data_IF_112825845970
#
_entry.id   IF_112825845970
#
_cell.length_a   1.000
_cell.length_b   1.000
_cell.length_c   1.000
_cell.angle_alpha   90.00
_cell.angle_beta   90.00
_cell.angle_gamma   90.00
#
_symmetry.space_group_name_H-M   'P 1'
#
loop_
_entity.id
_entity.type
_entity.pdbx_description
1 polymer ?
#
# COMPACT_ATOMS: atom_id res chain seq x y z
N UNK A 1 102.52 -0.01 64.77
CA UNK A 1 101.46 0.96 64.43
C UNK A 1 100.71 0.17 63.39
N UNK A 2 100.28 -1.08 63.92
CA UNK A 2 99.62 -2.41 62.87
C UNK A 2 98.41 -2.69 64.58
N UNK A 3 96.99 -2.24 64.03
CA UNK A 3 96.02 -3.08 64.85
C UNK A 3 96.28 -4.41 64.33
N UNK A 4 96.45 -5.81 64.56
CA UNK A 4 96.62 -6.73 64.34
C UNK A 4 94.86 -7.07 64.56
N UNK A 5 94.82 -8.08 63.18
CA UNK A 5 92.93 -7.87 62.82
C UNK A 5 92.31 -9.22 63.76
N UNK A 6 93.07 -9.89 65.09
CA UNK A 6 92.68 -10.42 65.84
C UNK A 6 92.08 -9.16 67.08
N UNK A 7 92.54 -7.78 67.50
CA UNK A 7 92.11 -7.08 68.18
C UNK A 7 90.89 -6.26 67.82
N UNK A 8 90.40 -6.27 66.10
CA UNK A 8 89.20 -5.61 66.19
C UNK A 8 87.99 -6.94 66.16
N UNK A 9 88.45 -8.17 65.57
CA UNK A 9 87.59 -9.26 66.08
C UNK A 9 87.06 -9.09 67.41
N UNK A 10 87.93 -9.12 68.47
CA UNK A 10 87.61 -9.12 70.16
C UNK A 10 86.75 -8.21 70.07
N UNK A 11 86.99 -6.63 69.40
CA UNK A 11 86.56 -6.18 69.98
C UNK A 11 84.66 -5.62 69.41
N UNK A 12 84.67 -6.31 68.20
CA UNK A 12 83.35 -7.03 67.58
C UNK A 12 82.33 -7.67 68.42
N UNK A 13 83.23 -8.61 68.92
CA UNK A 13 82.41 -9.34 70.14
C UNK A 13 82.40 -9.53 71.53
N UNK A 14 82.24 -7.97 71.76
CA UNK A 14 82.85 -7.77 73.07
C UNK A 14 81.18 -7.86 74.36
N UNK A 15 81.45 -8.24 75.36
CA UNK A 15 79.60 -7.89 75.41
C UNK A 15 78.76 -7.14 75.57
N UNK A 16 79.39 -5.56 75.62
CA UNK A 16 79.04 -4.66 75.35
C UNK A 16 78.93 -3.85 73.94
N UNK A 17 79.24 -4.27 73.23
CA UNK A 17 79.26 -4.24 71.62
C UNK A 17 78.20 -5.16 71.13
N UNK A 18 78.22 -6.24 71.82
CA UNK A 18 76.72 -7.35 71.57
C UNK A 18 75.70 -7.23 71.94
N UNK A 19 75.61 -6.27 73.30
CA UNK A 19 74.71 -5.95 73.73
C UNK A 19 73.70 -4.51 72.76
N UNK A 20 74.87 -4.02 72.61
CA UNK A 20 73.90 -2.98 71.05
C UNK A 20 73.52 -3.38 69.92
N UNK A 21 74.42 -4.20 69.56
CA UNK A 21 73.69 -5.10 68.26
C UNK A 21 72.29 -5.50 68.25
N UNK A 22 72.29 -6.31 69.72
CA UNK A 22 70.68 -6.77 69.70
C UNK A 22 69.91 -6.51 69.91
N UNK A 23 70.21 -4.69 70.82
CA UNK A 23 69.06 -3.87 70.46
C UNK A 23 68.45 -3.31 69.19
N UNK A 24 69.32 -2.77 68.85
CA UNK A 24 69.92 -2.53 67.04
C UNK A 24 68.64 -3.78 66.15
N UNK A 25 68.67 -5.03 66.27
CA UNK A 25 68.21 -5.62 65.89
C UNK A 25 66.76 -6.04 66.15
N UNK A 26 66.67 -6.01 67.69
CA UNK A 26 65.04 -6.20 67.75
C UNK A 26 64.26 -4.77 67.55
N UNK A 27 64.89 -3.11 67.38
CA UNK A 27 64.57 -2.11 67.29
C UNK A 27 64.27 -2.43 65.38
N UNK A 28 65.10 -3.24 64.81
CA UNK A 28 64.84 -3.50 63.28
C UNK A 28 63.90 -4.49 62.55
N UNK A 29 63.74 -5.52 63.59
CA UNK A 29 62.88 -6.77 63.77
C UNK A 29 61.22 -6.14 63.70
N UNK A 30 60.79 -4.89 64.97
CA UNK A 30 60.24 -4.34 65.39
C UNK A 30 60.50 -3.34 63.95
N UNK A 31 60.65 -2.78 63.74
CA UNK A 31 60.02 -1.43 62.32
C UNK A 31 60.02 -2.29 61.35
N UNK A 32 60.35 -3.38 61.03
CA UNK A 32 59.94 -4.45 59.66
C UNK A 32 58.62 -5.17 60.10
N UNK A 33 58.35 -5.60 61.43
CA UNK A 33 56.88 -6.09 61.51
C UNK A 33 55.98 -4.69 61.65
N UNK A 34 56.52 -3.42 62.15
CA UNK A 34 55.40 -2.65 61.67
C UNK A 34 55.05 -2.32 60.79
N UNK A 35 56.44 -2.28 59.36
CA UNK A 35 56.13 -1.76 58.25
C UNK A 35 55.26 -2.85 57.40
N UNK A 36 55.86 -4.46 57.95
CA UNK A 36 54.94 -5.39 57.09
C UNK A 36 53.60 -5.55 57.44
N UNK A 37 53.44 -4.78 58.59
CA UNK A 37 51.59 -4.44 59.05
C UNK A 37 51.12 -3.39 58.05
N UNK A 38 51.90 -2.30 58.22
CA UNK A 38 51.58 -1.26 57.58
C UNK A 38 50.80 -1.49 55.90
N UNK A 39 51.81 -2.62 55.61
CA UNK A 39 51.76 -2.72 54.00
C UNK A 39 50.60 -3.60 53.52
N UNK A 40 50.30 -4.64 54.42
CA UNK A 40 49.47 -5.66 54.83
C UNK A 40 47.67 -5.07 54.76
N UNK A 41 47.90 -4.24 56.23
CA UNK A 41 46.34 -2.91 56.36
C UNK A 41 46.41 -2.26 55.03
N UNK A 42 47.11 -1.53 54.65
CA UNK A 42 47.40 -0.08 53.78
C UNK A 42 47.28 -1.04 52.27
N UNK A 43 47.94 -1.91 51.68
CA UNK A 43 47.90 -2.15 50.67
C UNK A 43 47.15 -4.05 49.69
N UNK A 44 46.81 -4.63 50.98
CA UNK A 44 46.01 -5.96 50.97
C UNK A 44 45.00 -5.39 50.41
N UNK A 45 43.94 -4.66 51.03
CA UNK A 45 42.63 -4.46 50.81
C UNK A 45 42.08 -3.78 49.97
N UNK A 46 42.42 -2.51 49.64
CA UNK A 46 42.55 -1.92 48.38
C UNK A 46 42.98 -2.58 47.14
N UNK A 47 43.82 -3.39 46.88
CA UNK A 47 44.58 -3.96 45.83
C UNK A 47 43.52 -5.30 45.10
N UNK A 48 43.33 -5.59 46.85
CA UNK A 48 42.35 -6.95 45.81
C UNK A 48 40.91 -6.33 45.59
N UNK A 49 39.84 -5.05 46.71
CA UNK A 49 38.74 -4.38 46.10
C UNK A 49 39.00 -3.88 44.58
N UNK A 50 39.85 -3.21 44.12
CA UNK A 50 40.46 -2.27 42.33
C UNK A 50 39.83 -4.00 41.99
N UNK A 51 41.11 -5.29 41.88
CA UNK A 51 41.07 -5.98 41.35
C UNK A 51 39.52 -6.50 41.41
N UNK A 52 38.90 -7.24 42.06
CA UNK A 52 37.72 -7.40 42.10
C UNK A 52 36.76 -6.78 41.58
N UNK A 53 36.32 -5.24 41.56
CA UNK A 53 35.75 -4.26 40.92
C UNK A 53 36.46 -4.34 39.56
N UNK A 54 37.48 -4.45 39.10
CA UNK A 54 37.75 -4.77 37.49
C UNK A 54 37.22 -6.26 37.28
N UNK A 55 37.27 -7.03 37.77
CA UNK A 55 36.86 -8.19 37.27
C UNK A 55 35.29 -8.55 37.01
N UNK A 56 34.19 -7.44 38.31
CA UNK A 56 32.78 -7.63 38.08
C UNK A 56 32.48 -6.33 37.18
N UNK A 57 33.63 -5.64 36.24
CA UNK A 57 33.09 -4.60 35.64
C UNK A 57 33.18 -5.06 34.57
N UNK A 58 34.26 -6.21 34.08
CA UNK A 58 34.55 -6.63 32.79
C UNK A 58 32.96 -7.65 32.37
N UNK A 59 32.80 -8.61 33.55
CA UNK A 59 31.72 -9.27 33.51
C UNK A 59 30.42 -8.94 33.12
N UNK A 60 29.92 -7.66 33.85
CA UNK A 60 29.16 -6.63 33.98
C UNK A 60 28.80 -6.25 31.95
N UNK A 61 30.22 -5.36 31.77
CA UNK A 61 29.97 -4.80 30.14
C UNK A 61 29.71 -6.10 29.37
N UNK A 62 30.33 -7.45 29.61
CA UNK A 62 30.29 -8.17 28.83
C UNK A 62 28.88 -8.86 28.73
N UNK A 63 28.31 -9.23 29.98
CA UNK A 63 27.10 -9.22 30.04
C UNK A 63 25.31 -8.22 29.35
N UNK A 64 25.94 -6.88 29.21
CA UNK A 64 25.01 -6.35 28.75
C UNK A 64 25.55 -6.10 27.52
N UNK A 65 26.76 -6.11 27.12
CA UNK A 65 27.05 -6.64 25.76
C UNK A 65 26.42 -7.40 24.50
N UNK A 66 26.37 -8.70 25.04
CA UNK A 66 25.21 -9.93 25.07
C UNK A 66 24.04 -9.41 25.26
N UNK A 67 23.61 -8.99 26.28
CA UNK A 67 22.28 -8.92 26.29
C UNK A 67 21.93 -7.36 25.19
N UNK A 68 22.06 -6.78 25.02
CA UNK A 68 22.26 -5.88 23.72
C UNK A 68 21.63 -6.36 22.68
N UNK A 69 23.43 -6.99 22.50
CA UNK A 69 23.45 -8.10 20.78
C UNK A 69 22.28 -8.97 20.98
N UNK A 70 21.77 -9.33 21.81
CA UNK A 70 20.29 -10.89 22.16
C UNK A 70 19.13 -9.94 21.70
N UNK A 71 19.17 -8.79 22.10
CA UNK A 71 17.55 -7.24 22.23
C UNK A 71 17.56 -7.53 20.72
N UNK A 72 18.63 -6.89 20.12
CA UNK A 72 19.25 -6.41 18.34
C UNK A 72 18.82 -7.58 17.81
N UNK A 73 19.13 -8.82 18.07
CA UNK A 73 18.71 -10.09 16.99
C UNK A 73 17.38 -9.85 17.31
N UNK A 74 16.86 -10.09 18.65
CA UNK A 74 15.21 -10.25 18.92
C UNK A 74 14.45 -9.07 17.68
N UNK A 75 15.20 -7.94 18.11
CA UNK A 75 14.04 -6.86 17.27
C UNK A 75 14.67 -7.15 15.42
N UNK A 76 15.07 -7.26 15.10
CA UNK A 76 15.49 -7.81 13.92
C UNK A 76 14.68 -9.25 12.84
N UNK A 77 14.59 -9.77 14.02
CA UNK A 77 13.89 -11.39 13.69
C UNK A 77 12.19 -10.86 13.96
N UNK A 78 11.55 -9.58 14.65
CA UNK A 78 10.68 -9.34 14.93
C UNK A 78 10.29 -8.48 13.96
N UNK A 79 11.69 -7.43 13.29
CA UNK A 79 10.85 -7.01 12.14
C UNK A 79 10.42 -7.39 11.34
N UNK A 80 11.58 -8.08 10.60
CA UNK A 80 11.74 -9.34 9.69
C UNK A 80 10.27 -10.09 9.40
N UNK A 81 9.57 -10.48 10.58
CA UNK A 81 8.44 -11.14 10.58
C UNK A 81 7.29 -10.22 10.42
N UNK A 82 7.62 -9.29 11.09
CA UNK A 82 6.50 -7.84 10.64
C UNK A 82 7.08 -7.75 9.17
N UNK A 83 7.55 -7.48 8.57
CA UNK A 83 7.68 -7.08 7.12
C UNK A 83 6.92 -7.93 6.32
N UNK A 84 7.17 -9.49 6.70
CA UNK A 84 6.71 -10.35 6.04
C UNK A 84 4.91 -10.95 6.10
N UNK A 85 4.59 -10.53 7.53
CA UNK A 85 3.05 -10.27 7.61
C UNK A 85 2.96 -9.40 6.64
N UNK A 86 3.29 -8.66 6.69
CA UNK A 86 2.87 -6.92 6.10
C UNK A 86 2.81 -7.51 4.89
N UNK A 87 3.97 -7.90 3.63
CA UNK A 87 3.72 -8.41 2.43
C UNK A 87 2.41 -9.22 1.77
N UNK A 88 2.12 -9.96 3.18
CA UNK A 88 1.59 -11.40 2.71
C UNK A 88 0.17 -10.19 3.12
N UNK A 89 -0.06 -9.68 4.01
CA UNK A 89 -1.39 -9.14 3.91
C UNK A 89 -1.92 -8.08 3.24
N UNK A 90 -0.62 -7.39 2.13
CA UNK A 90 -0.71 -6.19 1.27
C UNK A 90 -0.79 -7.09 -0.14
N UNK A 91 -0.32 -8.28 -0.19
CA UNK A 91 -0.62 -8.93 -1.64
C UNK A 91 -2.00 -9.81 -1.58
N UNK A 92 -2.32 -10.11 -0.63
CA UNK A 92 -3.91 -10.69 -0.20
C UNK A 92 -4.81 -9.55 -0.76
N UNK A 93 -4.92 -8.23 -0.09
CA UNK A 93 -5.38 -7.01 -0.31
C UNK A 93 -5.46 -6.51 -1.52
N UNK A 94 -4.28 -6.64 -2.51
CA UNK A 94 -4.25 -6.05 -3.25
C UNK A 94 -4.80 -7.70 -4.50
N UNK A 95 -4.69 -8.46 -4.13
CA UNK A 95 -5.57 -9.64 -5.23
C UNK A 95 -7.04 -9.68 -5.02
N UNK A 96 -7.29 -9.33 -3.65
CA UNK A 96 -8.44 -9.10 -3.37
C UNK A 96 -9.07 -7.85 -4.21
N UNK A 97 -8.37 -6.60 -4.22
CA UNK A 97 -8.99 -5.43 -4.68
C UNK A 97 -8.80 -5.64 -6.35
N UNK A 98 -7.75 -6.40 -6.98
CA UNK A 98 -7.72 -6.24 -8.19
C UNK A 98 -9.08 -7.00 -9.07
N UNK A 99 -9.01 -8.40 -8.05
CA UNK A 99 -10.33 -9.14 -8.68
C UNK A 99 -11.48 -8.39 -8.16
N UNK A 100 -12.05 -7.34 -7.47
CA UNK A 100 -13.19 -7.01 -7.14
C UNK A 100 -13.50 -5.96 -8.33
N UNK A 101 -12.11 -5.21 -8.59
CA UNK A 101 -12.42 -4.08 -9.62
C UNK A 101 -12.42 -4.75 -11.25
N UNK A 102 -11.41 -6.01 -11.37
CA UNK A 102 -12.37 -7.05 -12.53
C UNK A 102 -13.72 -6.74 -12.68
N UNK A 103 -14.19 -7.71 -11.65
CA UNK A 103 -15.84 -8.05 -11.35
C UNK A 103 -16.27 -6.74 -11.70
N UNK A 104 -16.31 -5.64 -11.24
CA UNK A 104 -16.93 -4.45 -11.36
C UNK A 104 -17.14 -3.62 -12.46
N UNK A 105 -15.68 -4.19 -13.40
CA UNK A 105 -15.32 -3.67 -14.27
C UNK A 105 -16.35 -4.80 -15.57
N UNK A 106 -16.30 -5.77 -15.09
CA UNK A 106 -16.98 -6.63 -16.23
C UNK A 106 -18.44 -6.56 -16.06
N UNK A 107 -18.88 -6.40 -14.84
CA UNK A 107 -20.43 -5.37 -14.49
C UNK A 107 -21.08 -4.68 -15.40
N UNK A 108 -19.95 -3.49 -15.36
CA UNK A 108 -20.21 -2.07 -15.68
C UNK A 108 -20.37 -2.71 -17.29
N UNK A 109 -19.17 -3.43 -17.75
CA UNK A 109 -19.19 -4.06 -19.31
C UNK A 109 -20.49 -4.26 -19.58
N UNK A 110 -21.09 -4.82 -19.46
CA UNK A 110 -22.33 -5.73 -19.21
C UNK A 110 -23.77 -5.30 -18.87
N UNK A 111 -23.61 -4.34 -18.47
CA UNK A 111 -24.56 -3.44 -17.88
C UNK A 111 -24.92 -2.45 -19.35
N UNK A 112 -23.31 -1.67 -19.74
CA UNK A 112 -23.44 -0.93 -20.91
C UNK A 112 -23.77 -1.35 -22.21
N UNK A 113 -23.27 -2.53 -22.04
CA UNK A 113 -23.62 -3.76 -23.73
C UNK A 113 -24.89 -3.78 -24.05
N UNK A 114 -26.13 -4.22 -22.15
CA UNK A 114 -27.57 -4.31 -22.56
C UNK A 114 -28.05 -3.04 -22.69
N UNK A 115 -27.77 -1.85 -22.26
CA UNK A 115 -28.28 -0.59 -22.67
C UNK A 115 -28.20 -0.44 -23.94
N UNK A 116 -27.10 -0.54 -24.37
CA UNK A 116 -26.88 -0.23 -25.89
C UNK A 116 -27.36 -1.28 -26.68
N UNK A 117 -27.44 -2.25 -26.52
CA UNK A 117 -28.43 -3.41 -27.03
C UNK A 117 -29.85 -3.32 -26.96
N UNK A 118 -30.78 -2.82 -26.28
CA UNK A 118 -31.52 -2.23 -25.81
C UNK A 118 -32.50 -0.89 -26.84
N UNK A 119 -30.98 0.42 -26.27
CA UNK A 119 -31.48 1.35 -27.29
C UNK A 119 -31.24 1.55 -28.71
N UNK A 120 -30.54 0.22 -29.21
CA UNK A 120 -30.59 -0.14 -30.41
C UNK A 120 -31.95 -1.11 -31.30
N UNK A 121 -32.72 -2.09 -30.23
CA UNK A 121 -33.64 -2.55 -30.27
C UNK A 121 -34.77 -1.67 -30.41
N UNK A 122 -34.87 -0.55 -29.81
CA UNK A 122 -35.85 0.50 -29.17
C UNK A 122 -35.77 1.44 -30.54
N UNK A 123 -34.60 1.82 -30.98
CA UNK A 123 -34.50 2.48 -32.62
C UNK A 123 -35.05 1.88 -33.33
N UNK A 124 -34.81 0.75 -33.60
CA UNK A 124 -35.13 -0.44 -34.58
C UNK A 124 -36.57 -0.43 -34.63
N UNK A 125 -37.25 -0.86 -33.46
CA UNK A 125 -39.23 -0.26 -33.16
C UNK A 125 -39.46 0.30 -33.81
N UNK A 126 -38.73 2.17 -33.35
CA UNK A 126 -39.70 3.19 -33.67
C UNK A 126 -39.15 3.38 -35.83
N UNK A 127 -38.00 3.12 -35.80
CA UNK A 127 -37.67 2.83 -36.81
C UNK A 127 -38.92 1.93 -38.00
N UNK A 128 -39.14 1.03 -37.62
CA UNK A 128 -40.32 -0.02 -38.20
C UNK A 128 -41.66 0.87 -38.00
N UNK A 129 -42.24 1.15 -37.04
CA UNK A 129 -43.31 1.89 -36.86
C UNK A 129 -43.54 3.19 -38.37
N UNK A 130 -42.27 4.00 -37.69
CA UNK A 130 -41.98 4.72 -38.82
C UNK A 130 -42.15 4.56 -40.24
N UNK A 131 -41.55 3.51 -40.74
CA UNK A 131 -41.49 2.90 -41.95
C UNK A 131 -43.66 2.89 -42.25
N UNK A 132 -44.07 2.13 -41.64
CA UNK A 132 -45.57 1.44 -41.16
C UNK A 132 -46.49 2.44 -41.64
N UNK A 133 -45.91 3.52 -40.64
CA UNK A 133 -47.02 5.20 -40.73
C UNK A 133 -46.73 5.80 -41.88
N UNK A 134 -45.37 5.65 -42.48
CA UNK A 134 -45.39 6.18 -43.78
C UNK A 134 -46.05 5.61 -44.90
N UNK A 135 -45.93 4.29 -44.73
CA UNK A 135 -46.83 3.50 -45.65
C UNK A 135 -48.09 3.61 -46.13
N UNK A 136 -48.82 4.00 -44.53
CA UNK A 136 -50.41 3.72 -44.19
C UNK A 136 -50.53 5.55 -44.93
N UNK A 137 -50.14 6.73 -44.80
CA UNK A 137 -49.62 7.72 -44.88
C UNK A 137 -50.00 8.08 -46.51
N UNK A 138 -49.11 6.91 -47.48
CA UNK A 138 -48.84 7.45 -48.55
C UNK A 138 -50.04 6.32 -49.50
N UNK A 139 -50.68 5.38 -48.67
CA UNK A 139 -51.72 4.41 -49.38
C UNK A 139 -53.22 5.47 -49.17
N UNK A 140 -52.90 6.17 -48.06
CA UNK A 140 -54.23 7.08 -47.85
C UNK A 140 -54.50 8.05 -48.62
N UNK A 141 -53.12 8.67 -49.00
CA UNK A 141 -52.73 9.37 -50.20
C UNK A 141 -52.90 9.23 -51.62
N UNK A 142 -52.39 8.13 -51.88
CA UNK A 142 -53.35 7.42 -53.01
C UNK A 142 -54.49 7.23 -53.65
N UNK A 143 -55.37 6.87 -52.53
CA UNK A 143 -56.66 6.86 -52.44
C UNK A 143 -57.69 8.47 -52.54
N UNK A 144 -56.78 8.83 -51.79
CA UNK A 144 -57.38 10.46 -52.24
C UNK A 144 -56.97 11.18 -53.30
N UNK A 145 -56.00 11.16 -53.99
CA UNK A 145 -55.62 11.38 -55.29
C UNK A 145 -56.55 10.47 -56.57
N UNK A 146 -57.02 9.30 -56.54
CA UNK A 146 -57.54 8.38 -57.22
C UNK A 146 -58.83 9.23 -57.09
N UNK A 147 -59.47 9.28 -55.25
CA UNK A 147 -60.92 9.99 -55.78
C UNK A 147 -61.54 10.87 -56.41
N UNK A 148 -60.05 11.88 -56.26
CA UNK A 148 -59.94 13.63 -57.24
C UNK A 148 -60.05 13.18 -58.42
N UNK A 149 -58.98 12.03 -58.93
CA UNK A 149 -59.05 12.16 -60.23
C UNK A 149 -60.35 11.50 -60.72
N UNK A 150 -61.08 10.48 -60.12
CA UNK A 150 -62.22 10.21 -60.75
C UNK A 150 -63.45 11.41 -60.51
N UNK A 151 -63.22 12.03 -59.76
CA UNK A 151 -64.26 13.36 -59.51
C UNK A 151 -64.31 14.26 -60.75
N UNK A 152 -62.84 14.54 -61.22
CA UNK A 152 -62.39 15.54 -62.40
C UNK A 152 -63.03 14.50 -63.42
N UNK A 153 -62.63 13.50 -63.75
CA UNK A 153 -63.33 12.40 -65.22
C UNK A 153 -64.65 12.61 -65.21
N UNK A 154 -65.43 12.77 -63.98
CA UNK A 154 -66.47 12.72 -63.87
C UNK A 154 -67.14 13.71 -64.09
N UNK A 155 -66.90 15.06 -63.57
CA UNK A 155 -67.13 16.56 -63.92
C UNK A 155 -67.11 16.79 -65.43
N UNK A 156 -65.68 15.99 -65.70
CA UNK A 156 -65.39 15.84 -67.88
C UNK A 156 -66.54 15.68 -68.42
N UNK A 157 -66.81 14.49 -68.35
CA UNK A 157 -67.65 13.69 -68.88
C UNK A 157 -69.03 13.92 -68.80
N UNK A 158 -69.55 14.81 -67.50
CA UNK A 158 -71.12 15.52 -67.55
C UNK A 158 -70.58 16.64 -68.17
N UNK A 159 -69.87 17.09 -68.36
CA UNK A 159 -69.59 18.72 -68.70
C UNK A 159 -69.52 18.38 -70.45
N UNK A 160 -69.28 17.43 -71.52
CA UNK A 160 -69.48 16.38 -72.85
C UNK A 160 -70.87 15.83 -72.77
N UNK A 161 -71.51 15.48 -72.14
CA UNK A 161 -72.92 14.98 -72.28
C UNK A 161 -73.88 16.09 -72.28
N UNK A 162 -73.77 16.96 -71.10
CA UNK A 162 -74.49 18.71 -70.97
C UNK A 162 -74.40 18.83 -72.76
N UNK A 163 -73.31 19.31 -73.35
CA UNK A 163 -73.21 19.78 -73.84
C UNK A 163 -73.68 19.40 -75.35
N UNK A 164 -73.42 18.00 -75.19
CA UNK A 164 -74.20 17.10 -76.63
C UNK A 164 -75.77 17.51 -76.49
N UNK A 165 -76.85 17.06 -75.05
CA UNK A 165 -77.65 17.26 -75.13
C UNK A 165 -78.11 18.69 -75.69
N UNK A 166 -77.76 19.33 -74.67
CA UNK A 166 -77.77 20.85 -75.41
C UNK A 166 -77.68 21.45 -76.64
N UNK A 167 -76.58 20.50 -77.92
CA UNK A 167 -76.70 20.66 -79.60
C UNK A 167 -77.91 19.98 -79.62
N UNK A 168 -78.32 18.59 -79.33
CA UNK A 168 -79.61 17.75 -79.91
C UNK A 168 -80.89 18.71 -79.20
N UNK A 169 -81.10 19.38 -78.13
CA UNK A 169 -82.52 19.91 -77.50
C UNK A 169 -82.15 21.54 -79.01
N UNK A 170 -81.32 21.83 -79.41
CA UNK A 170 -81.36 23.46 -80.23
C UNK A 170 -81.57 23.01 -81.89
N UNK A 171 -81.32 21.69 -82.14
CA UNK A 171 -81.43 20.95 -83.04
C UNK A 171 -82.55 20.48 -83.79
N UNK A 172 -83.12 20.32 -82.76
CA UNK A 172 -85.03 19.52 -82.12
C UNK A 172 -85.68 20.99 -82.48
N UNK A 173 -84.99 22.22 -81.62
CA UNK A 173 -85.73 23.86 -81.85
C UNK A 173 -85.94 24.20 -83.43
N UNK A 174 -84.81 23.59 -84.02
CA UNK A 174 -84.72 24.19 -85.36
C UNK A 174 -85.34 23.28 -86.64
N UNK A 175 -85.59 22.43 -85.87
CA UNK A 175 -86.67 21.40 -87.26
C UNK A 175 -87.94 21.89 -87.05
N UNK A 176 -87.85 21.51 -85.59
CA UNK A 176 -89.63 22.38 -85.36
C UNK A 176 -89.51 23.73 -85.96
N UNK A 177 -88.94 24.02 -85.94
CA UNK A 177 -89.02 25.85 -86.60
C UNK A 177 -89.17 26.22 -87.70
N UNK A 178 -88.91 24.94 -88.69
CA UNK A 178 -89.19 24.55 -90.17
C UNK A 178 -90.07 23.96 -90.65
N UNK A 179 -91.13 23.55 -90.18
CA UNK A 179 -92.96 22.89 -90.43
C UNK A 179 -93.73 24.32 -89.87
#
# INVERSE_FOLDING_TARGET
MYSTPIQAAVQLFSPENLAGYAATAVVAVLGFLVTWFLLKTILYKPLRKIMDTRMEHVQDVTADCESKSAELDQMRTALEEQEQKLAGVYEEKFRQRLVETQSERDRILAVARAEADALVAKAEKTARKIQEDQQRLIEGKAQTVSLELLGLLLQNQSAAHAQEDSVKQLLGQILAAKE
#
